data_IF_641732879966
#
_entry.id   IF_641732879966
#
_cell.length_a   1.000
_cell.length_b   1.000
_cell.length_c   1.000
_cell.angle_alpha   90.00
_cell.angle_beta   90.00
_cell.angle_gamma   90.00
#
_symmetry.space_group_name_H-M   'P 1'
#
loop_
_entity.id
_entity.type
_entity.pdbx_description
1 polymer ?
#
# COMPACT_ATOMS: atom_id res chain seq x y z
N UNK A 1 -20.70 3.78 19.34
CA UNK A 1 -21.42 3.50 18.05
C UNK A 1 -21.39 2.66 16.75
N UNK A 2 -22.57 1.37 16.95
CA UNK A 2 -21.97 0.26 15.92
C UNK A 2 -23.28 1.17 14.60
N UNK A 3 -22.59 1.39 13.74
CA UNK A 3 -23.39 2.14 13.00
C UNK A 3 -23.17 1.03 12.50
N UNK A 4 -24.48 0.15 11.44
CA UNK A 4 -24.53 -1.08 10.34
C UNK A 4 -23.71 -0.86 9.38
N UNK A 5 -23.20 -1.58 9.22
CA UNK A 5 -22.33 -1.46 7.35
C UNK A 5 -23.44 -1.46 6.04
N UNK A 6 -23.54 -0.49 5.30
CA UNK A 6 -24.43 -0.79 3.77
C UNK A 6 -23.41 -0.58 3.38
N UNK A 7 -22.55 -2.03 2.36
CA UNK A 7 -22.01 -1.82 1.91
C UNK A 7 -22.64 -2.84 0.43
N UNK A 8 -22.20 -2.37 -0.42
CA UNK A 8 -22.91 -3.30 -1.93
C UNK A 8 -21.42 -3.74 -2.25
N UNK A 9 -21.08 -5.78 -1.66
CA UNK A 9 -20.06 -6.49 -2.44
C UNK A 9 -20.92 -7.22 -3.71
N UNK A 10 -20.30 -6.80 -4.97
CA UNK A 10 -20.64 -7.20 -6.13
C UNK A 10 -20.02 -8.56 -6.43
N UNK A 11 -18.61 -9.31 -5.48
CA UNK A 11 -17.89 -9.95 -5.81
C UNK A 11 -18.63 -11.59 -4.95
N UNK A 12 -18.75 -12.53 -5.66
CA UNK A 12 -19.34 -13.50 -5.32
C UNK A 12 -18.47 -13.89 -4.07
N UNK A 13 -19.14 -14.91 -3.26
CA UNK A 13 -18.32 -15.25 -1.81
C UNK A 13 -17.19 -16.72 -2.49
N UNK A 14 -17.45 -16.86 -3.66
CA UNK A 14 -16.49 -18.06 -4.02
C UNK A 14 -15.06 -17.12 -5.07
N UNK A 15 -15.11 -16.41 -5.43
CA UNK A 15 -14.12 -15.23 -5.61
C UNK A 15 -13.52 -14.70 -4.81
N UNK A 16 -13.98 -14.60 -3.47
CA UNK A 16 -13.83 -13.78 -2.19
C UNK A 16 -12.64 -14.64 -1.93
N UNK A 17 -12.83 -16.19 -2.06
CA UNK A 17 -12.26 -17.24 -1.51
C UNK A 17 -11.38 -17.83 -2.15
N UNK A 18 -11.36 -17.83 -3.32
CA UNK A 18 -9.79 -18.09 -4.13
C UNK A 18 -9.14 -16.69 -4.15
N UNK A 19 -9.56 -15.85 -4.34
CA UNK A 19 -9.12 -14.45 -4.07
C UNK A 19 -8.00 -14.22 -2.66
N UNK A 20 -8.49 -14.76 -1.69
CA UNK A 20 -7.76 -14.93 0.10
C UNK A 20 -6.56 -16.12 -0.07
N UNK A 21 -6.94 -17.16 -0.96
CA UNK A 21 -5.55 -18.00 -1.23
C UNK A 21 -4.83 -17.30 -2.27
N UNK A 22 -4.83 -16.90 -3.29
CA UNK A 22 -4.00 -16.49 -3.89
C UNK A 22 -3.71 -14.99 -3.43
N UNK A 23 -3.75 -14.56 -2.36
CA UNK A 23 -3.13 -13.20 -2.28
C UNK A 23 -1.55 -13.96 -1.13
N UNK A 24 -0.31 -13.15 -2.08
CA UNK A 24 1.00 -13.71 -1.42
C UNK A 24 1.18 -12.40 0.01
N UNK A 25 0.53 -11.22 -0.05
CA UNK A 25 1.15 -10.95 0.96
C UNK A 25 -0.29 -10.83 2.46
N UNK A 26 0.32 -11.21 3.57
CA UNK A 26 -0.24 -10.64 4.57
C UNK A 26 -1.70 -9.70 4.52
N UNK A 27 -1.02 -8.68 4.28
CA UNK A 27 -1.59 -7.33 4.32
C UNK A 27 -2.73 -7.38 3.24
N UNK A 28 -2.68 -7.56 2.36
CA UNK A 28 -3.56 -7.92 1.43
C UNK A 28 -4.92 -9.21 1.43
N UNK A 29 -4.24 -10.17 1.76
CA UNK A 29 -4.72 -10.97 2.21
C UNK A 29 -6.16 -10.47 3.63
N UNK A 30 -5.83 -9.82 4.83
CA UNK A 30 -6.40 -9.63 5.28
C UNK A 30 -7.70 -8.22 4.93
N UNK A 31 -7.65 -7.73 4.22
CA UNK A 31 -8.29 -6.57 3.19
C UNK A 31 -9.30 -7.49 2.65
N UNK A 32 -9.01 -8.67 1.54
CA UNK A 32 -10.19 -9.42 1.07
C UNK A 32 -11.08 -10.00 2.40
N UNK A 33 -10.29 -11.00 3.50
CA UNK A 33 -10.97 -11.16 4.43
C UNK A 33 -12.13 -10.58 5.01
N UNK A 34 -11.71 -8.77 5.25
CA UNK A 34 -12.88 -8.52 5.46
C UNK A 34 -14.26 -8.50 4.45
N UNK A 35 -14.06 -8.22 3.04
CA UNK A 35 -14.95 -8.04 2.53
C UNK A 35 -15.39 -9.88 2.29
N UNK A 36 -14.86 -11.02 2.48
CA UNK A 36 -15.59 -12.28 2.94
C UNK A 36 -16.40 -12.45 3.91
N UNK A 37 -15.88 -11.94 4.81
CA UNK A 37 -16.80 -11.88 6.01
C UNK A 37 -18.24 -10.88 5.78
N UNK A 38 -17.99 -9.88 5.35
CA UNK A 38 -19.56 -9.17 4.93
C UNK A 38 -19.92 -9.86 3.71
N UNK A 39 -19.66 -10.68 3.10
CA UNK A 39 -20.52 -11.03 1.83
C UNK A 39 -21.02 -12.27 2.00
N UNK A 40 -20.53 -13.02 3.58
CA UNK A 40 -20.94 -14.25 3.73
C UNK A 40 -21.67 -13.73 5.41
N UNK A 41 -22.05 -12.54 5.07
CA UNK A 41 -22.79 -11.77 6.42
C UNK A 41 -22.61 -12.20 7.87
N UNK A 42 -21.33 -12.69 8.22
CA UNK A 42 -20.41 -13.45 9.10
C UNK A 42 -20.04 -12.15 10.31
N UNK A 43 -19.94 -11.14 9.75
CA UNK A 43 -20.02 -9.66 10.34
C UNK A 43 -21.00 -8.35 9.71
N UNK A 44 -21.72 -8.01 10.50
CA UNK A 44 -22.35 -6.90 10.05
C UNK A 44 -21.83 -5.49 10.42
N UNK A 45 -20.80 -4.70 11.24
CA UNK A 45 -20.72 -3.70 11.76
C UNK A 45 -18.82 -3.62 11.90
N UNK A 46 -18.31 -2.76 11.93
CA UNK A 46 -17.05 -2.55 11.47
C UNK A 46 -16.76 -2.71 12.90
N UNK A 47 -16.60 -3.02 14.34
CA UNK A 47 -16.92 -3.54 15.22
C UNK A 47 -16.67 -4.87 16.05
N UNK A 48 -17.34 -5.41 15.05
CA UNK A 48 -17.52 -7.37 14.68
C UNK A 48 -15.94 -7.58 14.12
N UNK A 49 -15.72 -6.95 12.68
CA UNK A 49 -14.95 -6.83 11.70
C UNK A 49 -13.71 -6.39 12.67
N UNK A 50 -13.64 -6.04 13.19
CA UNK A 50 -12.22 -5.07 14.32
C UNK A 50 -12.28 -6.13 15.01
N UNK A 51 -13.31 -7.24 15.66
CA UNK A 51 -12.81 -7.95 16.46
C UNK A 51 -12.19 -9.58 16.46
N UNK A 52 -12.76 -9.74 15.18
CA UNK A 52 -12.56 -11.03 14.20
C UNK A 52 -11.18 -10.57 13.63
N UNK A 53 -10.89 -9.70 13.18
CA UNK A 53 -9.52 -9.63 12.28
C UNK A 53 -8.58 -9.15 13.31
N UNK A 54 -9.06 -8.76 14.63
CA UNK A 54 -7.52 -8.12 15.43
C UNK A 54 -7.29 -6.38 14.82
N UNK A 55 -7.78 -6.05 13.73
CA UNK A 55 -7.59 -4.97 12.80
C UNK A 55 -8.53 -3.58 13.91
N UNK A 56 -7.72 -2.46 13.67
CA UNK A 56 -8.71 -1.55 14.61
C UNK A 56 -10.03 -1.07 13.59
N UNK A 57 -11.08 -0.72 14.32
CA UNK A 57 -12.08 -0.04 13.78
C UNK A 57 -11.79 1.05 12.77
N UNK A 58 -10.69 1.98 12.78
CA UNK A 58 -10.57 2.94 11.65
C UNK A 58 -9.56 2.32 10.36
N UNK A 59 -9.08 1.58 11.02
CA UNK A 59 -8.67 0.65 9.38
C UNK A 59 -9.35 -0.19 9.12
N UNK A 60 -10.36 -0.37 9.31
CA UNK A 60 -11.34 -1.50 8.71
C UNK A 60 -11.98 -0.13 7.81
N UNK A 61 -12.51 1.42 8.40
CA UNK A 61 -13.65 2.05 8.34
C UNK A 61 -13.01 2.58 6.65
N UNK A 62 -11.09 3.03 6.69
CA UNK A 62 -10.61 3.39 6.31
C UNK A 62 -10.25 2.47 4.72
N UNK A 63 -10.43 0.96 4.99
CA UNK A 63 -10.06 -0.08 3.78
C UNK A 63 -11.72 -0.14 2.90
N UNK A 64 -12.69 -0.33 3.70
CA UNK A 64 -13.95 0.00 3.41
C UNK A 64 -14.42 1.45 2.56
N UNK A 65 -13.57 2.53 2.77
CA UNK A 65 -13.94 3.29 2.05
C UNK A 65 -13.14 3.52 0.71
N UNK A 66 -11.56 2.93 0.51
CA UNK A 66 -11.26 2.52 -0.50
C UNK A 66 -12.02 1.60 -1.31
N UNK A 67 -12.32 0.41 -0.84
CA UNK A 67 -13.28 -0.47 -1.66
C UNK A 67 -14.84 0.63 -2.67
N UNK A 68 -15.28 1.18 -1.52
CA UNK A 68 -16.68 1.80 -2.19
C UNK A 68 -16.24 2.69 -3.04
N UNK A 69 -14.58 3.33 -2.91
CA UNK A 69 -14.36 4.38 -3.78
C UNK A 69 -13.72 3.95 -5.80
N UNK A 70 -13.08 2.35 -4.98
CA UNK A 70 -12.53 1.83 -6.32
C UNK A 70 -12.62 0.41 -6.93
N UNK A 71 -13.30 -0.07 -5.74
CA UNK A 71 -13.58 -1.77 -5.85
C UNK A 71 -12.70 -2.46 -5.42
N UNK A 72 -12.25 -3.55 -5.61
CA UNK A 72 -11.32 -4.43 -5.10
C UNK A 72 -9.93 -3.93 -5.74
N UNK A 73 -9.58 -3.03 -6.95
CA UNK A 73 -8.07 -2.82 -7.21
C UNK A 73 -8.01 -1.58 -6.20
N UNK A 74 -9.01 -1.01 -5.70
CA UNK A 74 -7.71 0.30 -4.87
C UNK A 74 -8.21 0.04 -3.60
N UNK A 75 -8.63 -1.48 -3.16
CA UNK A 75 -8.67 -2.33 -1.95
C UNK A 75 -7.12 -2.82 -1.95
N UNK A 76 -6.89 -3.16 -3.30
CA UNK A 76 -5.57 -4.26 -2.99
C UNK A 76 -4.14 -3.28 -3.55
N UNK A 77 -4.79 -2.48 -4.04
CA UNK A 77 -3.37 -1.43 -4.18
C UNK A 77 -3.00 -0.64 -2.99
N UNK A 78 -1.82 -1.52 -2.26
CA UNK A 78 -0.99 -1.04 -1.33
C UNK A 78 0.27 0.32 -2.31
N UNK A 79 -0.18 1.12 -1.77
CA UNK A 79 0.99 2.12 -2.48
C UNK A 79 1.87 2.24 -1.35
N UNK A 80 3.27 2.08 -1.97
CA UNK A 80 4.21 2.51 -1.11
C UNK A 80 4.74 3.90 -0.75
N UNK A 81 4.98 4.47 0.28
CA UNK A 81 5.35 5.45 0.52
C UNK A 81 6.62 5.87 -0.59
N UNK A 82 6.81 6.99 -0.81
CA UNK A 82 7.83 7.40 -1.75
C UNK A 82 9.11 7.30 -0.83
N UNK A 83 9.17 7.27 -0.21
CA UNK A 83 10.72 7.37 0.97
C UNK A 83 11.04 8.89 1.00
N UNK A 84 11.75 8.95 1.87
CA UNK A 84 12.28 10.58 2.20
C UNK A 84 13.28 10.90 0.48
N UNK A 85 12.62 11.67 0.13
CA UNK A 85 13.15 12.12 -1.08
C UNK A 85 14.59 12.51 -1.31
N UNK A 86 15.50 11.96 -2.01
CA UNK A 86 16.63 12.23 -2.32
C UNK A 86 17.44 13.45 -2.14
N UNK A 87 18.18 13.98 -1.43
CA UNK A 87 19.16 15.23 -0.83
C UNK A 87 19.76 15.49 -2.24
N UNK A 88 20.29 14.33 -3.14
CA UNK A 88 20.81 14.98 -4.08
C UNK A 88 20.10 14.85 -5.68
N UNK A 89 19.62 16.50 -5.87
CA UNK A 89 18.94 16.91 -7.16
C UNK A 89 19.32 15.69 -8.67
N UNK A 90 18.98 15.51 -9.04
CA UNK A 90 19.05 14.73 -10.75
C UNK A 90 19.78 14.83 -11.41
N UNK A 91 19.74 16.72 -11.14
CA UNK A 91 21.23 17.27 -11.83
C UNK A 91 22.47 16.90 -11.86
N UNK A 92 22.61 16.98 -10.21
CA UNK A 92 23.86 16.78 -9.88
C UNK A 92 24.38 15.15 -10.05
N UNK A 93 23.23 14.28 -9.89
CA UNK A 93 23.76 12.93 -10.10
C UNK A 93 24.09 12.89 -11.78
N UNK A 94 23.54 13.39 -12.95
CA UNK A 94 23.58 13.55 -14.20
C UNK A 94 25.27 13.89 -14.44
N UNK A 95 25.46 15.13 -13.50
CA UNK A 95 26.37 15.44 -13.65
C UNK A 95 27.74 14.49 -13.19
N UNK A 96 27.62 14.43 -12.20
CA UNK A 96 28.13 12.94 -11.75
C UNK A 96 28.71 11.96 -12.26
N UNK A 97 27.51 11.46 -13.57
CA UNK A 97 27.78 10.25 -13.99
C UNK A 97 28.41 10.40 -15.15
N UNK A 98 28.36 11.61 -15.73
CA UNK A 98 29.24 12.00 -16.81
C UNK A 98 30.52 12.40 -16.69
N UNK A 99 31.23 13.04 -15.61
CA UNK A 99 32.30 13.16 -15.11
C UNK A 99 33.30 11.50 -14.41
N UNK A 100 32.50 10.54 -13.78
CA UNK A 100 32.48 9.42 -13.62
C UNK A 100 33.02 8.34 -15.37
N UNK A 101 32.82 9.06 -16.42
CA UNK A 101 33.02 8.28 -17.29
C UNK A 101 34.28 8.83 -18.24
N UNK A 102 35.14 9.83 -17.52
CA UNK A 102 36.00 10.10 -17.83
C UNK A 102 37.67 9.96 -17.28
N UNK A 103 38.38 9.18 -18.17
CA UNK A 103 39.47 8.36 -17.55
C UNK A 103 40.80 9.56 -16.07
N UNK A 104 40.27 10.45 -16.68
CA UNK A 104 40.70 11.19 -15.98
C UNK A 104 40.48 11.74 -14.69
N UNK A 105 39.11 11.24 -14.90
CA UNK A 105 38.25 11.21 -13.04
C UNK A 105 38.17 12.07 -12.34
N UNK A 106 38.13 11.73 -11.06
CA UNK A 106 38.15 12.58 -10.07
C UNK A 106 39.49 11.74 -9.08
N UNK A 107 40.43 13.18 -8.44
CA UNK A 107 41.97 12.27 -7.74
C UNK A 107 41.14 12.21 -6.43
N UNK A 108 39.92 12.24 -6.06
CA UNK A 108 40.04 12.29 -4.74
C UNK A 108 38.72 12.01 -4.13
N UNK A 109 37.82 11.51 -3.03
CA UNK A 109 36.51 11.74 -2.25
C UNK A 109 36.07 12.99 -2.13
N UNK A 110 37.42 14.30 -1.88
CA UNK A 110 37.07 15.50 -1.37
C UNK A 110 36.28 16.01 -2.05
N UNK A 111 36.76 16.21 -3.74
CA UNK A 111 36.24 16.93 -4.77
C UNK A 111 34.93 16.68 -4.94
N UNK A 112 34.25 14.87 -4.56
CA UNK A 112 32.60 14.79 -5.12
C UNK A 112 32.13 15.28 -4.06
N UNK A 113 32.46 15.13 -2.49
CA UNK A 113 31.71 16.27 -1.77
C UNK A 113 31.74 17.63 -2.18
N UNK A 114 32.31 18.57 -2.75
CA UNK A 114 32.41 19.80 -2.63
C UNK A 114 31.27 20.41 -3.90
N UNK A 115 30.46 19.07 -4.76
CA UNK A 115 29.98 19.26 -5.94
C UNK A 115 27.98 19.27 -5.44
N UNK A 116 28.23 19.10 -4.04
CA UNK A 116 26.71 18.28 -3.38
C UNK A 116 26.10 19.08 -2.52
N UNK A 117 26.61 20.69 -2.37
CA UNK A 117 26.36 21.39 -1.23
C UNK A 117 25.56 22.36 -2.13
#
# INVERSE_FOLDING_TARGET
MSGILKINIIEAEETLKKLLVDQKTGKQRERVQILYLLATHQAETIGHLASLTGRHRVTISRWLNQYRQGGLEALLTIGKSPGRKSLIPETVKGKLKEELKDPEGFDSYTEIHGLAQ
#
